data_IF_876199814148
#
_entry.id   IF_876199814148
#
_cell.length_a   1.000
_cell.length_b   1.000
_cell.length_c   1.000
_cell.angle_alpha   90.00
_cell.angle_beta   90.00
_cell.angle_gamma   90.00
#
_symmetry.space_group_name_H-M   'P 1'
#
loop_
_entity.id
_entity.type
_entity.pdbx_description
1 polymer ?
#
# COMPACT_ATOMS: atom_id res chain seq x y z
N UNK A 1 -4.89 25.05 0.98
CA UNK A 1 -4.76 23.94 0.38
C UNK A 1 -5.32 23.44 1.94
N UNK A 2 -6.04 21.78 2.12
CA UNK A 2 -6.10 20.83 3.37
C UNK A 2 -5.43 19.56 3.08
N UNK A 3 -4.17 20.06 2.46
CA UNK A 3 -3.73 18.57 1.63
C UNK A 3 -1.95 18.87 1.84
N UNK A 4 -1.45 18.01 2.10
CA UNK A 4 0.16 18.68 2.98
C UNK A 4 0.87 19.07 1.90
N UNK A 5 1.80 20.24 1.88
CA UNK A 5 2.47 20.07 0.85
C UNK A 5 3.80 18.88 0.30
N UNK A 6 3.97 18.31 0.94
CA UNK A 6 4.29 17.03 0.58
C UNK A 6 3.67 15.80 -0.36
N UNK A 7 2.20 16.14 -0.62
CA UNK A 7 1.28 15.28 -1.12
C UNK A 7 0.42 16.39 -2.20
N UNK A 8 1.61 17.29 -3.08
CA UNK A 8 1.21 18.28 -3.99
C UNK A 8 2.43 18.67 -4.75
N UNK A 9 2.40 18.76 -5.78
CA UNK A 9 2.96 19.50 -7.03
C UNK A 9 3.69 20.96 -6.15
N UNK A 10 4.73 21.94 -6.02
CA UNK A 10 5.20 23.00 -5.74
C UNK A 10 4.63 24.10 -6.73
N UNK A 11 4.49 23.71 -7.74
CA UNK A 11 3.97 24.61 -8.77
C UNK A 11 2.98 24.61 -8.98
N UNK A 12 1.94 23.55 -7.95
CA UNK A 12 0.76 23.66 -8.07
C UNK A 12 -0.17 22.94 -9.32
N UNK A 13 0.94 22.11 -10.10
CA UNK A 13 0.29 21.44 -11.68
C UNK A 13 -0.53 20.18 -11.06
N UNK A 14 -0.68 19.52 -9.86
CA UNK A 14 -0.93 18.77 -9.01
C UNK A 14 -1.35 18.24 -7.63
N UNK A 15 -2.20 17.62 -7.18
CA UNK A 15 -2.45 17.50 -6.00
C UNK A 15 -2.77 15.77 -5.82
N UNK A 16 -2.55 15.25 -4.11
CA UNK A 16 -3.06 14.50 -3.88
C UNK A 16 -4.26 14.40 -3.45
N UNK A 17 -4.98 13.08 -3.92
CA UNK A 17 -6.20 13.03 -3.38
C UNK A 17 -6.79 11.62 -2.52
N UNK A 18 -5.82 10.85 -2.24
CA UNK A 18 -6.11 9.87 -1.53
C UNK A 18 -4.52 9.14 -1.28
N UNK A 19 -4.30 8.14 -0.35
CA UNK A 19 -2.95 7.32 0.08
C UNK A 19 -3.70 6.24 0.15
N UNK A 20 -2.55 5.63 -0.24
CA UNK A 20 -2.84 4.01 -0.21
C UNK A 20 -1.10 3.59 0.46
N UNK A 21 -1.49 2.36 1.45
CA UNK A 21 0.01 2.06 2.07
C UNK A 21 0.40 0.30 0.73
N UNK A 22 1.17 -0.06 0.71
CA UNK A 22 1.63 -1.26 0.33
C UNK A 22 2.55 -1.97 1.16
N UNK A 23 1.89 -2.84 2.10
CA UNK A 23 2.45 -3.55 3.41
C UNK A 23 2.66 -4.89 3.13
N UNK A 24 2.96 -5.23 4.46
CA UNK A 24 2.93 -6.63 4.71
C UNK A 24 1.79 -7.39 4.99
N UNK A 25 0.94 -8.39 4.55
CA UNK A 25 0.05 -8.78 5.36
C UNK A 25 0.11 -10.25 5.55
N UNK A 26 -0.22 -10.99 6.88
CA UNK A 26 -0.14 -11.91 7.72
C UNK A 26 -1.26 -13.36 8.16
N UNK A 27 -1.12 -14.12 7.90
CA UNK A 27 -2.05 -14.90 8.77
C UNK A 27 -1.81 -14.58 10.47
N UNK A 28 -2.89 -14.51 10.90
CA UNK A 28 -2.77 -14.20 12.38
C UNK A 28 -2.52 -15.66 12.78
N UNK A 29 -2.85 -16.67 12.24
CA UNK A 29 -3.54 -18.32 13.15
C UNK A 29 -1.82 -18.66 12.81
N UNK A 30 -0.83 -18.58 11.95
CA UNK A 30 0.35 -18.97 11.66
C UNK A 30 1.56 -18.14 11.64
N UNK A 31 1.48 -16.85 12.01
CA UNK A 31 2.59 -16.03 12.34
C UNK A 31 2.02 -14.64 13.43
N UNK A 32 3.46 -15.01 14.27
CA UNK A 32 3.26 -14.35 15.28
C UNK A 32 3.82 -12.75 14.66
N UNK A 33 3.25 -11.23 15.13
CA UNK A 33 3.94 -10.26 14.63
C UNK A 33 4.83 -9.85 15.07
N UNK A 34 5.46 -10.34 16.35
CA UNK A 34 6.61 -9.68 16.61
C UNK A 34 7.65 -10.63 15.94
N UNK A 35 7.48 -11.59 14.40
CA UNK A 35 8.64 -12.23 13.73
C UNK A 35 8.66 -11.60 13.00
N UNK A 36 7.85 -10.17 12.55
CA UNK A 36 7.96 -9.45 11.85
C UNK A 36 8.48 -8.19 11.79
N UNK A 37 8.82 -7.16 10.68
CA UNK A 37 9.84 -6.19 10.84
C UNK A 37 9.76 -5.51 9.50
N UNK A 38 10.69 -5.34 8.65
CA UNK A 38 10.80 -4.72 7.41
C UNK A 38 10.68 -6.05 6.76
N UNK A 39 10.36 -5.00 5.44
CA UNK A 39 10.68 -5.40 3.76
C UNK A 39 11.76 -7.04 3.65
N UNK A 40 13.10 -6.03 3.91
CA UNK A 40 13.67 -6.62 3.94
C UNK A 40 14.06 -7.88 4.71
N UNK A 41 13.24 -7.72 5.65
CA UNK A 41 13.08 -8.91 7.01
C UNK A 41 12.49 -10.20 6.27
N UNK A 42 11.65 -10.21 5.07
CA UNK A 42 10.99 -11.10 4.33
C UNK A 42 12.01 -11.83 3.40
N UNK A 43 13.23 -11.71 3.48
CA UNK A 43 14.05 -12.22 2.73
C UNK A 43 14.90 -13.41 3.60
N UNK A 44 14.69 -13.18 4.84
CA UNK A 44 15.35 -14.13 5.75
C UNK A 44 14.80 -15.61 5.52
N UNK A 45 15.53 -16.85 5.66
CA UNK A 45 15.15 -18.21 5.20
C UNK A 45 14.11 -18.73 6.99
N UNK A 46 13.86 -17.98 7.57
CA UNK A 46 12.41 -18.16 8.53
C UNK A 46 11.62 -18.05 7.37
N UNK A 47 10.79 -17.71 6.09
CA UNK A 47 10.35 -17.30 5.61
C UNK A 47 10.03 -18.32 3.98
N UNK A 48 11.42 -18.90 3.95
CA UNK A 48 11.46 -20.16 2.85
C UNK A 48 10.11 -20.75 2.86
N UNK A 49 9.44 -20.88 1.70
CA UNK A 49 8.15 -21.65 1.41
C UNK A 49 7.08 -20.75 1.75
N UNK A 50 6.96 -19.54 2.36
CA UNK A 50 6.28 -18.96 3.07
C UNK A 50 5.58 -17.51 2.51
N UNK A 51 6.21 -17.19 1.71
CA UNK A 51 5.81 -15.96 0.87
C UNK A 51 5.08 -15.92 -0.14
N UNK A 52 3.80 -14.99 -0.25
CA UNK A 52 3.30 -14.82 -1.37
C UNK A 52 3.52 -13.47 -1.86
N UNK A 53 4.01 -13.43 -2.89
CA UNK A 53 4.03 -12.06 -3.65
C UNK A 53 3.15 -11.31 -5.24
N UNK A 54 3.16 -10.37 -5.70
CA UNK A 54 2.68 -10.18 -6.54
C UNK A 54 3.54 -9.78 -7.78
N UNK A 55 3.40 -9.88 -9.06
CA UNK A 55 3.99 -10.28 -9.78
C UNK A 55 4.96 -8.64 -10.35
N UNK A 56 6.13 -8.88 -10.96
CA UNK A 56 6.98 -7.89 -10.85
C UNK A 56 6.54 -6.99 -12.30
N UNK A 57 5.57 -7.28 -12.77
CA UNK A 57 4.91 -6.89 -14.50
C UNK A 57 4.07 -5.72 -13.80
N UNK A 58 3.75 -5.71 -12.48
CA UNK A 58 2.97 -4.90 -12.05
C UNK A 58 3.53 -3.77 -11.11
N UNK A 59 2.50 -2.23 -11.63
CA UNK A 59 3.15 -1.03 -11.20
C UNK A 59 4.09 -1.26 -9.69
N UNK A 60 2.96 -1.84 -8.98
CA UNK A 60 3.17 -1.66 -7.23
C UNK A 60 3.86 -2.26 -6.60
N UNK A 61 4.44 -3.28 -7.22
CA UNK A 61 5.43 -4.08 -6.85
C UNK A 61 6.98 -3.09 -7.31
N UNK A 62 6.97 -2.33 -8.62
CA UNK A 62 7.93 -2.20 -9.36
C UNK A 62 8.17 -0.41 -8.25
N UNK A 63 6.99 -0.04 -7.68
CA UNK A 63 7.27 1.39 -7.12
C UNK A 63 7.86 1.02 -5.62
N UNK A 64 7.54 0.17 -4.83
CA UNK A 64 7.90 -0.69 -3.88
C UNK A 64 9.50 -1.06 -3.94
N UNK A 65 9.91 -2.05 -5.07
CA UNK A 65 11.36 -2.19 -5.41
C UNK A 65 11.88 -0.63 -5.21
N UNK A 66 11.83 0.46 -6.32
CA UNK A 66 11.99 1.58 -6.34
C UNK A 66 12.36 2.29 -5.19
N UNK A 67 11.49 2.43 -4.35
CA UNK A 67 12.08 3.06 -2.93
C UNK A 67 12.61 2.54 -2.00
N UNK A 68 12.66 1.07 -2.05
CA UNK A 68 14.10 0.10 -1.65
C UNK A 68 15.48 0.59 -2.14
N UNK A 69 15.24 0.60 -3.35
CA UNK A 69 16.55 1.47 -4.15
C UNK A 69 17.10 2.63 -4.15
N UNK A 70 16.05 3.32 -3.61
CA UNK A 70 16.49 4.68 -3.41
C UNK A 70 16.61 4.82 -1.40
N UNK A 71 16.56 4.08 -1.31
CA UNK A 71 16.99 4.06 0.82
C UNK A 71 17.78 3.24 0.97
N UNK A 72 18.28 1.91 0.09
CA UNK A 72 18.54 1.08 0.68
C UNK A 72 19.96 0.83 -0.33
N UNK A 73 19.96 1.54 -1.55
CA UNK A 73 20.82 1.08 -2.94
C UNK A 73 20.45 -0.23 -3.67
N UNK A 74 21.14 -0.15 -4.83
CA UNK A 74 20.58 -1.05 -5.63
C UNK A 74 20.55 -2.50 -5.29
N UNK A 75 22.23 -2.76 -4.73
CA UNK A 75 22.95 -3.47 -4.55
C UNK A 75 22.51 -4.69 -3.24
N UNK A 76 22.05 -3.49 -2.67
CA UNK A 76 21.73 -4.44 -1.07
C UNK A 76 19.98 -4.93 -1.18
N UNK A 77 19.04 -4.16 -2.02
CA UNK A 77 17.77 -4.39 -2.75
C UNK A 77 17.90 -5.39 -3.45
N UNK A 78 19.18 -5.33 -4.65
CA UNK A 78 18.91 -7.20 -5.05
C UNK A 78 18.83 -8.34 -4.45
N UNK A 79 19.82 -8.12 -3.68
CA UNK A 79 20.10 -9.05 -2.28
C UNK A 79 18.61 -9.48 -1.46
N UNK A 80 17.70 -8.65 -1.33
CA UNK A 80 16.82 -8.77 -0.59
C UNK A 80 15.59 -9.08 -1.46
N UNK A 81 15.78 -8.96 -2.51
CA UNK A 81 14.68 -9.44 -4.10
C UNK A 81 14.34 -10.73 -3.96
N UNK A 82 16.27 -11.17 -3.91
CA UNK A 82 16.68 -13.04 -4.51
C UNK A 82 16.05 -13.33 -3.35
N UNK A 83 16.34 -12.96 -2.16
CA UNK A 83 15.79 -13.38 -1.04
C UNK A 83 14.03 -13.96 -0.93
N UNK A 84 13.60 -12.43 -1.00
CA UNK A 84 12.18 -12.81 -1.64
C UNK A 84 11.91 -13.87 -2.46
N UNK A 85 12.48 -13.89 -3.91
CA UNK A 85 12.14 -14.98 -4.91
C UNK A 85 12.31 -16.17 -4.75
N UNK A 86 13.64 -16.78 -3.41
CA UNK A 86 13.89 -18.22 -2.89
C UNK A 86 12.66 -18.38 -1.81
N UNK A 87 11.76 -17.63 -1.00
CA UNK A 87 11.06 -17.64 -0.03
C UNK A 87 10.20 -18.00 -0.37
N UNK A 88 9.52 -17.53 -2.29
CA UNK A 88 8.13 -17.76 -2.30
C UNK A 88 7.72 -19.20 -2.12
N UNK A 89 6.10 -19.56 -2.01
CA UNK A 89 5.39 -20.56 -1.81
C UNK A 89 4.73 -20.74 -3.25
N UNK A 90 4.60 -20.00 -3.97
CA UNK A 90 4.56 -20.59 -5.16
C UNK A 90 4.40 -19.01 -6.34
N UNK A 91 4.19 -19.25 -7.49
CA UNK A 91 4.30 -18.37 -8.52
C UNK A 91 3.80 -17.16 -7.56
N UNK A 92 4.50 -15.65 -8.61
CA UNK A 92 3.95 -14.45 -7.89
C UNK A 92 2.58 -14.05 -8.59
N UNK A 93 1.78 -14.21 -8.34
CA UNK A 93 0.34 -13.75 -8.49
C UNK A 93 -0.09 -12.37 -9.42
N UNK A 94 -1.09 -12.54 -9.86
CA UNK A 94 -1.37 -11.09 -11.17
C UNK A 94 -2.09 -10.15 -9.75
N UNK A 95 -2.56 -10.70 -9.02
CA UNK A 95 -3.80 -9.48 -7.73
C UNK A 95 -3.42 -9.75 -6.90
N UNK A 96 -3.02 -8.72 -5.88
CA UNK A 96 -3.19 -8.65 -4.43
C UNK A 96 -4.39 -9.16 -3.79
N UNK A 97 -5.93 -9.66 -4.14
CA UNK A 97 -6.78 -10.58 -3.57
C UNK A 97 -6.24 -12.13 -3.66
N UNK A 98 -5.67 -12.75 -4.87
CA UNK A 98 -4.80 -13.63 -4.89
C UNK A 98 -4.04 -14.11 -3.65
N UNK A 99 -2.98 -13.32 -3.42
CA UNK A 99 -2.08 -13.06 -2.30
C UNK A 99 -3.11 -13.32 -1.12
N UNK A 100 -4.25 -12.49 -0.72
CA UNK A 100 -4.63 -12.99 0.48
C UNK A 100 -5.67 -14.22 0.24
N UNK A 101 -6.27 -14.63 -0.68
CA UNK A 101 -6.63 -16.19 -0.92
C UNK A 101 -5.58 -17.17 -0.60
N UNK A 102 -4.29 -17.52 -1.13
CA UNK A 102 -3.49 -18.02 -0.88
C UNK A 102 -2.97 -18.54 0.47
N UNK A 103 -3.13 -16.95 1.17
CA UNK A 103 -2.89 -17.25 3.01
C UNK A 103 -4.04 -17.51 3.49
N UNK A 104 -5.00 -17.41 3.19
CA UNK A 104 -6.20 -18.34 3.84
C UNK A 104 -6.21 -19.93 3.83
N UNK A 105 -6.37 -19.87 2.22
CA UNK A 105 -5.43 -21.22 1.71
C UNK A 105 -4.67 -22.18 2.54
N UNK A 106 -3.61 -21.26 3.39
CA UNK A 106 -2.74 -22.22 4.40
C UNK A 106 -1.28 -22.70 2.90
N UNK A 107 -1.38 -21.81 1.73
CA UNK A 107 -0.30 -22.23 0.54
C UNK A 107 0.75 -21.05 1.39
N UNK A 108 0.68 -19.93 1.55
CA UNK A 108 1.56 -19.14 2.19
C UNK A 108 1.29 -18.70 3.17
N UNK A 109 2.20 -17.75 4.18
CA UNK A 109 1.64 -17.21 5.53
C UNK A 109 1.75 -15.80 5.65
N UNK A 110 2.44 -15.13 5.29
CA UNK A 110 2.77 -13.74 4.45
C UNK A 110 2.95 -13.57 3.08
N UNK A 111 2.39 -12.26 3.07
CA UNK A 111 2.53 -11.30 1.72
C UNK A 111 2.98 -10.08 1.58
N UNK A 112 2.68 -9.18 0.23
CA UNK A 112 3.05 -7.53 0.61
C UNK A 112 1.99 -7.45 -0.29
N UNK A 113 0.62 -6.25 0.03
CA UNK A 113 -0.22 -6.07 -0.49
C UNK A 113 -0.95 -4.69 -0.11
N UNK A 114 -1.52 -4.07 -1.47
CA UNK A 114 -2.15 -3.17 -0.77
C UNK A 114 -3.00 -2.70 -0.39
N UNK A 115 -3.15 -1.76 1.28
CA UNK A 115 -4.23 -2.07 2.17
C UNK A 115 -5.35 -1.75 2.07
N UNK A 116 -5.54 -0.94 1.14
CA UNK A 116 -7.21 -0.90 0.53
C UNK A 116 -7.97 -2.27 -0.13
N UNK A 117 -6.79 -3.63 -0.35
CA UNK A 117 -7.82 -4.52 -0.56
C UNK A 117 -7.99 -5.47 0.88
N UNK A 118 -6.99 -5.57 1.71
CA UNK A 118 -7.55 -6.36 3.07
C UNK A 118 -8.55 -5.19 3.41
N UNK A 119 -8.78 -3.91 3.36
CA UNK A 119 -10.03 -2.68 3.77
C UNK A 119 -11.27 -3.22 3.65
N UNK A 120 -11.20 -4.27 2.20
CA UNK A 120 -12.42 -4.72 1.55
C UNK A 120 -12.78 -5.77 1.79
N UNK A 121 -11.64 -6.66 2.30
CA UNK A 121 -12.18 -8.07 2.63
C UNK A 121 -12.41 -8.07 3.98
N UNK A 122 -12.16 -6.95 4.67
CA UNK A 122 -12.28 -6.84 6.31
C UNK A 122 -13.30 -6.55 6.47
N UNK A 123 -14.01 -5.47 5.45
CA UNK A 123 -15.42 -4.90 6.00
C UNK A 123 -16.62 -6.53 5.25
N UNK A 124 -16.01 -7.40 4.36
CA UNK A 124 -16.98 -8.29 4.30
C UNK A 124 -17.01 -9.49 4.93
N UNK A 125 -16.03 -9.99 5.40
CA UNK A 125 -15.52 -10.31 6.59
C UNK A 125 -14.83 -10.07 7.70
N UNK A 126 -15.37 -9.29 8.82
CA UNK A 126 -14.86 -8.80 10.09
C UNK A 126 -13.86 -9.92 10.59
N UNK A 127 -14.43 -10.88 11.16
CA UNK A 127 -13.22 -11.79 11.51
C UNK A 127 -12.13 -12.93 10.43
N UNK A 128 -12.07 -12.64 9.19
CA UNK A 128 -11.01 -12.94 8.37
C UNK A 128 -9.96 -12.86 9.32
N UNK A 129 -8.68 -14.18 9.44
CA UNK A 129 -7.45 -14.63 10.02
C UNK A 129 -6.36 -14.05 9.15
N UNK A 130 -6.73 -12.84 9.00
CA UNK A 130 -5.67 -12.23 8.37
C UNK A 130 -5.46 -10.39 9.20
N UNK A 131 -3.78 -9.74 9.10
CA UNK A 131 -3.78 -8.76 9.69
C UNK A 131 -2.99 -7.88 8.54
N UNK A 132 -3.25 -6.87 8.68
CA UNK A 132 -1.85 -6.12 8.13
C UNK A 132 -0.53 -5.75 9.29
N UNK A 133 0.64 -6.03 8.84
CA UNK A 133 2.05 -5.13 9.37
C UNK A 133 2.36 -4.10 9.00
N UNK A 134 2.73 -3.24 9.74
CA UNK A 134 3.21 -1.84 8.44
C UNK A 134 4.94 -2.05 8.94
N UNK A 135 5.20 -2.15 8.01
CA UNK A 135 7.05 -2.64 7.73
C UNK A 135 7.64 -1.30 7.86
N UNK A 136 8.72 -1.88 8.16
CA UNK A 136 10.19 -0.61 8.42
C UNK A 136 9.68 0.89 9.50
N UNK A 137 8.88 0.48 10.20
CA UNK A 137 8.54 1.49 11.42
C UNK A 137 9.57 2.59 11.89
N UNK A 138 10.42 1.77 12.05
CA UNK A 138 11.65 2.21 12.51
C UNK A 138 13.12 2.45 11.94
N UNK A 139 12.60 2.71 10.53
CA UNK A 139 13.16 3.24 9.62
C UNK A 139 13.07 3.96 8.43
N UNK A 140 12.64 3.31 6.88
CA UNK A 140 12.21 4.54 6.02
C UNK A 140 10.59 4.50 6.16
N UNK A 141 10.26 3.60 6.98
CA UNK A 141 8.59 3.88 7.06
C UNK A 141 7.99 2.66 6.08
N UNK A 142 6.62 2.46 6.34
CA UNK A 142 6.15 1.75 5.06
C UNK A 142 5.46 2.45 3.92
N UNK A 143 5.69 2.05 2.81
CA UNK A 143 5.67 1.98 1.37
C UNK A 143 4.42 2.93 1.31
N UNK A 144 3.73 4.20 0.76
CA UNK A 144 3.25 4.83 0.06
C UNK A 144 2.86 5.56 -0.82
N UNK A 145 1.42 5.10 -2.24
CA UNK A 145 1.71 5.86 -2.87
C UNK A 145 0.06 6.86 -3.23
N UNK A 146 0.08 7.72 -3.75
CA UNK A 146 -0.87 8.17 -3.60
C UNK A 146 -1.95 8.68 -4.88
N UNK A 147 -2.99 8.88 -5.08
CA UNK A 147 -3.87 9.12 -6.18
C UNK A 147 -3.77 10.54 -6.14
N UNK A 148 -3.73 11.09 -7.29
CA UNK A 148 -3.57 12.83 -7.45
C UNK A 148 -4.13 12.94 -9.17
N UNK A 149 -4.47 14.02 -9.03
CA UNK A 149 -5.28 15.01 -10.26
C UNK A 149 -4.43 16.29 -10.45
N UNK A 150 -4.22 16.42 -11.62
CA UNK A 150 -4.42 17.92 -12.17
C UNK A 150 -4.82 18.37 -13.46
N UNK A 151 -5.24 19.73 -14.03
CA UNK A 151 -5.38 19.96 -14.91
C UNK A 151 -4.63 20.24 -15.98
N UNK A 152 -5.11 20.22 -17.11
CA UNK A 152 -4.21 19.28 -18.70
C UNK A 152 -4.24 21.05 -18.87
N UNK A 153 -3.36 21.72 -19.71
CA UNK A 153 -2.61 22.47 -20.11
C UNK A 153 -3.89 23.04 -20.80
N UNK A 154 -4.13 22.69 -21.89
CA UNK A 154 -5.06 22.12 -23.06
C UNK A 154 -6.70 22.47 -22.39
N UNK A 155 -6.91 22.06 -21.19
CA UNK A 155 -8.40 21.95 -21.08
C UNK A 155 -9.52 22.79 -20.97
N UNK A 156 -10.26 22.48 -21.85
CA UNK A 156 -10.98 23.62 -22.44
C UNK A 156 -12.15 24.39 -21.21
N UNK A 157 -12.62 23.74 -19.96
CA UNK A 157 -13.04 24.17 -18.68
C UNK A 157 -11.99 24.26 -17.52
N UNK A 158 -10.82 24.69 -17.00
CA UNK A 158 -9.79 25.39 -16.27
C UNK A 158 -11.03 26.02 -15.19
N UNK A 159 -11.69 26.31 -14.82
CA UNK A 159 -11.95 27.00 -14.12
C UNK A 159 -13.39 26.14 -13.15
N UNK A 160 -14.31 24.94 -13.98
CA UNK A 160 -14.73 23.99 -13.50
C UNK A 160 -13.74 23.21 -12.72
N UNK A 161 -12.44 22.30 -13.78
CA UNK A 161 -11.38 21.77 -12.98
C UNK A 161 -11.28 22.10 -11.97
N UNK A 162 -10.58 23.44 -11.57
CA UNK A 162 -10.41 23.85 -10.51
C UNK A 162 -11.55 23.36 -9.41
N UNK A 163 -12.46 24.11 -9.52
CA UNK A 163 -13.89 23.90 -8.45
C UNK A 163 -14.09 22.41 -8.01
N UNK A 164 -14.05 21.06 -9.42
CA UNK A 164 -14.03 19.95 -8.91
C UNK A 164 -12.21 19.64 -7.89
N UNK A 165 -11.37 20.20 -8.21
CA UNK A 165 -10.40 19.85 -7.92
C UNK A 165 -10.24 20.26 -6.21
N UNK A 166 -11.18 21.33 -5.96
CA UNK A 166 -11.56 21.58 -4.63
C UNK A 166 -12.26 20.98 -3.71
N UNK A 167 -12.98 20.57 -4.40
CA UNK A 167 -14.31 19.73 -3.94
C UNK A 167 -13.86 18.30 -3.22
N UNK A 168 -12.85 18.25 -4.74
CA UNK A 168 -12.26 16.61 -4.22
C UNK A 168 -11.43 16.96 -3.04
N UNK A 169 -10.90 17.92 -2.55
CA UNK A 169 -9.95 17.99 -1.75
C UNK A 169 -10.65 18.52 -0.20
N UNK A 170 -12.16 18.21 -0.09
CA UNK A 170 -12.42 19.20 0.61
C UNK A 170 -12.84 18.12 2.13
N UNK A 171 -12.94 17.97 2.95
CA UNK A 171 -13.34 17.24 4.16
C UNK A 171 -14.26 16.02 3.83
N UNK A 172 -15.35 16.55 3.03
CA UNK A 172 -16.63 15.80 2.35
C UNK A 172 -16.42 14.66 1.54
N UNK A 173 -15.44 15.49 0.22
CA UNK A 173 -14.96 14.28 -0.18
C UNK A 173 -13.99 13.05 0.28
N UNK A 174 -13.40 13.63 1.32
CA UNK A 174 -12.16 12.87 1.54
C UNK A 174 -12.80 11.55 2.16
N UNK A 175 -13.72 12.08 3.18
CA UNK A 175 -14.67 10.76 3.81
C UNK A 175 -15.39 10.10 2.89
N UNK A 176 -15.87 10.49 1.93
CA UNK A 176 -15.90 9.62 0.87
C UNK A 176 -15.12 8.32 0.01
N UNK A 177 -13.72 9.42 0.11
CA UNK A 177 -12.92 8.10 -0.37
C UNK A 177 -12.24 7.21 0.56
N UNK A 178 -12.65 7.61 1.93
CA UNK A 178 -12.21 6.63 3.45
C UNK A 178 -13.06 5.68 3.28
N UNK A 179 -14.53 5.95 3.03
CA UNK A 179 -15.50 5.18 3.39
C UNK A 179 -15.64 3.97 2.46
N UNK A 180 -15.62 4.61 1.07
CA UNK A 180 -15.92 3.53 -0.43
C UNK A 180 -14.87 2.52 -0.91
N UNK A 181 -13.69 3.51 -1.08
CA UNK A 181 -12.40 3.09 -1.43
C UNK A 181 -11.59 2.09 -0.30
N UNK A 182 -11.63 2.51 0.78
CA UNK A 182 -10.84 1.88 1.45
C UNK A 182 -9.35 2.48 1.78
N UNK A 183 -9.08 3.44 1.27
CA UNK A 183 -8.13 4.22 1.16
C UNK A 183 -7.93 4.97 1.85
N UNK A 184 -6.43 5.78 2.50
CA UNK A 184 -6.34 6.96 3.23
C UNK A 184 -6.50 8.55 2.71
N UNK A 185 -6.94 9.40 3.44
CA UNK A 185 -7.30 10.29 3.38
C UNK A 185 -5.89 11.32 2.68
N UNK A 186 -6.01 12.12 2.05
CA UNK A 186 -4.61 13.06 1.83
C UNK A 186 -4.53 13.92 2.85
N UNK A 187 -5.73 14.54 3.35
CA UNK A 187 -5.71 15.73 4.27
C UNK A 187 -5.82 15.04 5.66
N UNK A 188 -4.75 15.69 6.14
CA UNK A 188 -4.27 15.64 7.86
C UNK A 188 -5.46 16.05 8.62
N UNK A 189 -6.40 16.59 8.18
CA UNK A 189 -7.50 17.29 8.99
C UNK A 189 -8.75 16.03 9.27
N UNK A 190 -8.58 14.86 8.82
CA UNK A 190 -9.20 13.98 8.45
C UNK A 190 -8.59 12.86 8.86
N UNK A 191 -8.80 12.49 10.72
CA UNK A 191 -8.11 10.99 10.80
C UNK A 191 -8.66 10.13 10.31
N UNK A 192 -7.78 9.05 9.89
CA UNK A 192 -8.57 7.93 9.20
C UNK A 192 -9.29 6.85 10.24
N UNK A 193 -10.88 7.12 10.19
CA UNK A 193 -11.44 6.06 11.81
C UNK A 193 -11.16 4.68 11.20
N UNK A 194 -11.37 3.87 11.96
CA UNK A 194 -10.78 2.43 12.41
C UNK A 194 -10.98 1.66 11.28
N UNK A 195 -11.10 2.24 10.06
CA UNK A 195 -11.59 1.53 8.41
C UNK A 195 -10.18 0.44 8.19
N UNK A 196 -9.23 0.57 8.65
CA UNK A 196 -7.97 -0.60 8.58
C UNK A 196 -7.42 -0.82 10.17
N UNK A 197 -8.08 -1.35 10.53
CA UNK A 197 -7.16 -1.26 11.80
C UNK A 197 -6.02 -1.91 11.69
N UNK A 198 -5.09 -0.68 12.76
CA UNK A 198 -4.06 -0.32 12.56
C UNK A 198 -3.34 -1.31 13.73
#
# INVERSE_FOLDING_TARGET
SNIPSHLRDPDGLWTGLSVRARTIIYSTERVDPNELSTYQDLANAKWEGRLCLRTSKKVYTKSLVSSLIYHDGIEKTTEVVKGWVKNLAATPHAEDVHIMTSILAGQCDVGIVNSYYFGRLQAEDPNVPLKLFWANQDSSGTHVNISGAGILKHSSSPSEALELLEFLSSIEAQKIYVGLNKEYPASQKLKADNLIAV
#
